data_IF_661115370480
#
_entry.id   IF_661115370480
#
_cell.length_a   1.000
_cell.length_b   1.000
_cell.length_c   1.000
_cell.angle_alpha   90.00
_cell.angle_beta   90.00
_cell.angle_gamma   90.00
#
_symmetry.space_group_name_H-M   'P 1'
#
loop_
_entity.id
_entity.type
_entity.pdbx_description
1 polymer ?
#
# COMPACT_ATOMS: atom_id res chain seq x y z
N UNK A 1 11.64 -15.49 -3.62
CA UNK A 1 10.43 -16.91 -3.77
C UNK A 1 10.81 -18.26 -3.40
N UNK A 2 12.47 -18.92 -4.07
CA UNK A 2 12.20 -20.02 -4.08
C UNK A 2 12.26 -20.54 -2.21
N UNK A 3 12.72 -19.86 -1.29
CA UNK A 3 12.77 -20.11 0.00
C UNK A 3 11.69 -19.87 0.65
N UNK A 4 10.36 -19.33 -0.06
CA UNK A 4 9.17 -19.11 0.77
C UNK A 4 7.99 -20.15 0.94
N UNK A 5 8.05 -21.12 0.02
CA UNK A 5 7.21 -22.34 -0.17
C UNK A 5 5.63 -21.74 -0.57
N UNK A 6 5.53 -20.47 -1.31
CA UNK A 6 4.57 -19.95 -1.85
C UNK A 6 4.97 -19.67 -3.07
N UNK A 7 4.16 -19.42 -4.16
CA UNK A 7 3.56 -18.99 -5.11
C UNK A 7 5.05 -18.18 -5.84
N UNK A 8 5.70 -18.09 -6.61
CA UNK A 8 7.16 -16.84 -6.86
C UNK A 8 5.97 -15.86 -6.91
N UNK A 9 5.19 -15.69 -8.07
CA UNK A 9 4.17 -14.43 -8.56
C UNK A 9 4.10 -13.86 -7.39
N UNK A 10 3.26 -14.77 -6.31
CA UNK A 10 2.30 -13.71 -4.94
C UNK A 10 4.37 -13.45 -4.19
N UNK A 11 5.07 -13.76 -4.44
CA UNK A 11 5.99 -13.30 -3.27
C UNK A 11 6.84 -11.99 -3.84
N UNK A 12 7.06 -11.87 -5.39
CA UNK A 12 7.21 -10.66 -6.06
C UNK A 12 6.20 -9.84 -6.09
N UNK A 13 5.12 -10.40 -6.22
CA UNK A 13 4.13 -8.89 -5.63
C UNK A 13 4.01 -8.81 -4.80
N UNK A 14 4.14 -9.23 -3.33
CA UNK A 14 4.31 -8.10 -2.55
C UNK A 14 5.91 -7.77 -2.27
N UNK A 15 6.69 -8.40 -2.81
CA UNK A 15 8.18 -7.56 -3.22
C UNK A 15 8.06 -5.83 -3.70
N UNK A 16 7.31 -6.19 -4.56
CA UNK A 16 7.55 -4.81 -5.66
C UNK A 16 6.69 -3.79 -4.73
N UNK A 17 5.02 -4.41 -4.16
CA UNK A 17 4.37 -3.60 -3.05
C UNK A 17 5.51 -2.90 -2.06
N UNK A 18 6.40 -3.70 -1.62
CA UNK A 18 7.03 -3.02 -0.73
C UNK A 18 7.95 -2.10 -0.74
N UNK A 19 8.41 -2.20 -2.16
CA UNK A 19 8.86 -1.03 -2.83
C UNK A 19 7.76 0.23 -3.05
N UNK A 20 6.89 -0.34 -3.70
CA UNK A 20 5.97 1.26 -4.03
C UNK A 20 5.42 1.52 -2.72
N UNK A 21 5.73 0.48 -1.76
CA UNK A 21 5.05 1.71 -0.49
C UNK A 21 6.10 2.43 0.19
N UNK A 22 7.53 2.60 -0.24
CA UNK A 22 8.43 3.08 0.30
C UNK A 22 9.07 2.72 1.52
N UNK A 23 8.91 1.78 1.46
CA UNK A 23 9.63 0.39 3.14
C UNK A 23 10.40 -0.59 2.48
N UNK A 24 11.03 -0.73 1.80
CA UNK A 24 11.43 -1.70 0.96
C UNK A 24 13.10 -2.04 1.94
N UNK A 25 13.23 -2.92 2.81
CA UNK A 25 12.42 -3.65 3.59
C UNK A 25 12.25 -3.88 4.46
N UNK A 26 11.02 -3.47 5.47
CA UNK A 26 11.00 -3.55 6.82
C UNK A 26 10.33 -4.44 7.25
N UNK A 27 10.47 -4.87 8.78
CA UNK A 27 9.98 -6.03 9.62
C UNK A 27 8.48 -5.72 9.59
N UNK A 28 8.00 -4.68 9.23
CA UNK A 28 6.21 -4.40 9.44
C UNK A 28 5.53 -5.00 8.29
N UNK A 29 6.68 -5.59 7.06
CA UNK A 29 5.86 -6.58 6.14
C UNK A 29 6.04 -7.63 6.02
N UNK A 30 6.87 -8.04 6.97
CA UNK A 30 7.31 -9.67 7.35
C UNK A 30 6.42 -10.64 8.20
N UNK A 31 6.28 -12.04 7.92
CA UNK A 31 5.56 -12.51 8.87
C UNK A 31 6.83 -13.03 9.97
N UNK A 32 7.90 -13.33 9.46
CA UNK A 32 8.86 -13.55 10.26
C UNK A 32 9.89 -12.50 10.09
N UNK A 33 10.38 -11.60 11.30
CA UNK A 33 11.22 -10.55 10.70
C UNK A 33 12.69 -10.75 10.17
N UNK A 34 13.18 -12.20 10.23
CA UNK A 34 14.53 -12.50 9.92
C UNK A 34 14.54 -13.22 8.62
N UNK A 35 12.87 -13.16 8.22
CA UNK A 35 12.86 -14.20 6.62
C UNK A 35 11.90 -12.95 5.45
N UNK A 36 12.84 -12.86 5.29
CA UNK A 36 12.66 -11.88 3.69
C UNK A 36 11.50 -12.55 2.84
N UNK A 37 11.59 -13.40 2.06
CA UNK A 37 10.78 -14.43 2.03
C UNK A 37 9.18 -14.92 2.77
N UNK A 38 9.35 -14.23 3.98
CA UNK A 38 8.03 -14.24 4.41
C UNK A 38 7.10 -12.92 4.00
N UNK A 39 7.81 -11.97 3.34
CA UNK A 39 6.99 -11.13 2.80
C UNK A 39 5.69 -10.60 2.59
N UNK A 40 4.87 -10.34 3.28
CA UNK A 40 3.59 -10.37 2.48
C UNK A 40 2.84 -8.79 2.74
N UNK A 41 3.46 -7.71 2.32
CA UNK A 41 2.86 -6.14 1.87
C UNK A 41 1.35 -6.39 1.30
N UNK A 42 0.74 -7.24 0.33
CA UNK A 42 -0.15 -6.78 -0.09
C UNK A 42 -1.62 -7.37 0.92
N UNK A 43 -1.24 -7.78 1.99
CA UNK A 43 -2.05 -8.56 3.01
C UNK A 43 -2.41 -7.50 4.34
N UNK A 44 -1.82 -6.06 3.81
CA UNK A 44 -2.01 -4.98 4.89
C UNK A 44 -2.80 -4.27 4.20
N UNK A 45 -3.15 -3.18 4.62
CA UNK A 45 -4.18 -1.89 4.86
C UNK A 45 -3.08 -0.70 5.57
N UNK A 46 -2.62 0.00 5.01
CA UNK A 46 -1.25 0.52 5.62
C UNK A 46 -1.95 1.89 5.64
N UNK A 47 -2.07 2.71 6.86
CA UNK A 47 -2.51 3.57 7.76
C UNK A 47 -1.66 4.57 6.82
N UNK A 48 -0.87 4.94 7.26
CA UNK A 48 -0.14 6.06 6.03
C UNK A 48 -0.49 6.32 4.60
N UNK A 49 -0.91 5.21 4.04
CA UNK A 49 -1.41 5.56 2.64
C UNK A 49 -2.55 5.91 2.54
N UNK A 50 -3.38 5.28 3.75
CA UNK A 50 -5.12 5.67 3.85
C UNK A 50 -4.94 7.24 4.24
N UNK A 51 -4.26 7.39 5.13
CA UNK A 51 -4.17 9.03 5.26
C UNK A 51 -3.82 10.02 4.22
N UNK A 52 -3.01 9.22 3.71
CA UNK A 52 -2.40 10.16 2.25
C UNK A 52 -3.51 9.89 1.00
N UNK A 53 -4.71 9.09 1.03
CA UNK A 53 -5.42 9.10 0.41
C UNK A 53 -6.75 9.87 0.85
N UNK A 54 -7.26 9.76 2.06
CA UNK A 54 -8.07 10.81 2.77
C UNK A 54 -7.68 12.20 2.67
N UNK A 55 -6.28 12.57 2.83
CA UNK A 55 -5.98 13.85 2.35
C UNK A 55 -6.06 14.38 0.89
N UNK A 56 -5.77 13.32 0.23
CA UNK A 56 -6.11 13.48 -1.21
C UNK A 56 -7.50 13.65 -1.86
N UNK A 57 -8.30 13.37 -1.25
CA UNK A 57 -9.66 13.02 -1.56
C UNK A 57 -10.38 14.37 -0.66
N UNK A 58 -10.46 14.82 0.38
CA UNK A 58 -10.05 16.25 0.83
C UNK A 58 -9.52 17.62 0.07
N UNK A 59 -8.70 17.47 -0.69
CA UNK A 59 -8.23 18.28 -1.18
C UNK A 59 -8.72 18.32 -3.00
N UNK A 60 -9.14 17.57 -4.05
CA UNK A 60 -9.84 17.21 -4.46
C UNK A 60 -11.59 17.81 -3.85
N UNK A 61 -12.20 17.24 -2.84
CA UNK A 61 -13.28 17.67 -2.91
C UNK A 61 -13.62 19.66 -2.61
N UNK A 62 -12.47 20.08 -1.93
CA UNK A 62 -12.21 21.48 -1.89
C UNK A 62 -11.82 22.40 -3.19
N UNK A 63 -11.35 21.77 -3.93
CA UNK A 63 -11.15 22.22 -5.47
C UNK A 63 -12.25 22.60 -6.26
N UNK A 64 -12.83 20.97 -5.99
CA UNK A 64 -14.55 20.76 -6.59
C UNK A 64 -15.61 22.07 -6.46
N UNK A 65 -15.45 22.21 -5.33
CA UNK A 65 -16.27 22.85 -4.04
C UNK A 65 -15.92 24.35 -4.79
N UNK A 66 -14.66 24.64 -4.62
CA UNK A 66 -14.47 26.23 -5.36
C UNK A 66 -14.52 26.45 -7.01
N UNK A 67 -14.76 25.14 -7.44
CA UNK A 67 -14.64 25.43 -8.94
C UNK A 67 -16.25 25.53 -9.30
N UNK A 68 -17.48 25.24 -8.24
CA UNK A 68 -18.75 25.07 -8.36
C UNK A 68 -18.98 24.12 -8.55
N UNK A 69 -18.10 23.31 -8.94
CA UNK A 69 -18.95 21.35 -9.61
C UNK A 69 -19.75 20.98 -8.24
N UNK A 70 -21.11 21.59 -7.83
CA UNK A 70 -21.97 21.02 -6.89
C UNK A 70 -22.14 19.48 -7.81
N UNK A 71 -21.94 18.27 -7.06
CA UNK A 71 -22.44 17.05 -7.97
C UNK A 71 -24.59 17.17 -7.79
N UNK A 72 -25.32 17.70 -8.50
CA UNK A 72 -26.64 17.62 -8.21
C UNK A 72 -26.80 15.99 -8.25
N UNK A 73 -27.62 16.10 -7.16
CA UNK A 73 -28.22 14.16 -6.58
C UNK A 73 -28.20 13.49 -8.10
#
# INVERSE_FOLDING_TARGET
AKHSGRPPNEVYRDLRAGAASGWDYSSRWLRDTGRLASIRTTQFIPIDLNAFLFKLESAIANISALKGEKETE
#
